data_IF_317540575602
#
_entry.id   IF_317540575602
#
_cell.length_a   1.000
_cell.length_b   1.000
_cell.length_c   1.000
_cell.angle_alpha   90.00
_cell.angle_beta   90.00
_cell.angle_gamma   90.00
#
_symmetry.space_group_name_H-M   'P 1'
#
loop_
_entity.id
_entity.type
_entity.pdbx_description
1 polymer ?
#
# COMPACT_ATOMS: atom_id res chain seq x y z
N UNK A 1 4.60 15.59 -16.26
CA UNK A 1 4.76 14.52 -14.76
C UNK A 1 3.14 14.28 -14.86
N UNK A 2 1.64 15.34 -15.30
CA UNK A 2 0.73 15.02 -14.83
C UNK A 2 -0.33 13.84 -16.02
N UNK A 3 0.57 14.03 -17.15
CA UNK A 3 0.40 12.87 -17.82
C UNK A 3 -0.28 11.97 -17.92
N UNK A 4 0.20 11.23 -16.58
CA UNK A 4 -0.16 10.01 -16.46
C UNK A 4 -0.69 9.55 -15.33
N UNK A 5 -0.80 10.25 -14.22
CA UNK A 5 -2.20 10.77 -13.78
C UNK A 5 -3.78 9.91 -14.26
N UNK A 6 -3.97 9.49 -13.65
CA UNK A 6 -5.94 9.44 -13.68
C UNK A 6 -6.05 7.90 -14.52
N UNK A 7 -4.30 7.45 -15.40
CA UNK A 7 -4.37 6.49 -15.64
C UNK A 7 -4.68 4.94 -14.88
N UNK A 8 -4.54 4.99 -13.85
CA UNK A 8 -4.14 3.63 -12.80
C UNK A 8 -3.06 2.79 -13.10
N UNK A 9 -2.07 3.60 -13.83
CA UNK A 9 -0.94 2.33 -13.76
C UNK A 9 -0.39 2.40 -12.54
N UNK A 10 -0.27 3.09 -11.47
CA UNK A 10 -0.10 2.27 -10.14
C UNK A 10 -0.74 0.75 -9.56
N UNK A 11 -2.23 0.96 -9.81
CA UNK A 11 -3.26 0.05 -9.44
C UNK A 11 -2.10 -1.30 -10.80
N UNK A 12 -2.63 -1.00 -11.85
CA UNK A 12 -2.09 -2.23 -12.39
C UNK A 12 -0.29 -2.65 -12.11
N UNK A 13 0.51 -1.47 -11.83
CA UNK A 13 1.51 -2.34 -11.56
C UNK A 13 1.71 -2.97 -9.97
N UNK A 14 0.91 -2.61 -8.96
CA UNK A 14 0.75 -3.11 -8.15
C UNK A 14 0.17 -4.43 -7.98
N UNK A 15 -0.62 -4.52 -8.74
CA UNK A 15 -1.60 -5.83 -9.41
C UNK A 15 -0.58 -7.11 -9.91
N UNK A 16 0.60 -6.82 -10.66
CA UNK A 16 1.22 -7.45 -11.26
C UNK A 16 2.60 -8.06 -10.15
N UNK A 17 2.66 -6.92 -9.34
CA UNK A 17 3.28 -7.46 -7.84
C UNK A 17 2.89 -8.48 -7.18
N UNK A 18 1.17 -8.63 -6.54
CA UNK A 18 0.60 -8.81 -5.98
C UNK A 18 1.00 -10.80 -6.34
N UNK A 19 0.62 -10.68 -7.77
CA UNK A 19 0.51 -11.90 -8.31
C UNK A 19 2.05 -12.50 -8.05
N UNK A 20 2.58 -11.70 -8.24
CA UNK A 20 4.44 -12.35 -8.16
C UNK A 20 4.71 -12.67 -6.46
N UNK A 21 4.10 -12.05 -5.65
CA UNK A 21 4.13 -12.29 -4.34
C UNK A 21 3.52 -13.41 -4.20
N UNK A 22 2.10 -13.57 -4.69
CA UNK A 22 1.53 -15.03 -4.14
C UNK A 22 2.39 -16.04 -4.73
N UNK A 23 2.95 -15.66 -6.57
CA UNK A 23 3.82 -16.99 -6.85
C UNK A 23 4.68 -17.49 -5.74
N UNK A 24 5.45 -16.35 -5.15
CA UNK A 24 6.65 -16.92 -4.04
C UNK A 24 6.15 -17.42 -2.94
N UNK A 25 4.39 -17.70 -2.89
CA UNK A 25 4.28 -17.93 -1.27
C UNK A 25 4.13 -17.27 -0.23
N UNK A 26 4.31 -16.02 -0.55
CA UNK A 26 4.38 -15.01 0.53
C UNK A 26 2.74 -15.09 0.80
N UNK A 27 2.55 -15.01 2.47
CA UNK A 27 1.18 -15.09 3.22
C UNK A 27 1.09 -14.03 2.64
N UNK A 28 1.09 -13.01 3.23
CA UNK A 28 0.41 -11.42 3.41
C UNK A 28 1.54 -10.47 2.51
N UNK A 29 1.14 -9.13 1.65
CA UNK A 29 1.51 -7.58 1.65
C UNK A 29 1.06 -7.15 2.40
N UNK A 30 1.96 -5.78 2.91
CA UNK A 30 1.57 -4.73 3.38
C UNK A 30 2.20 -3.69 2.84
N UNK A 31 1.34 -2.62 2.50
CA UNK A 31 1.12 -1.21 1.72
C UNK A 31 1.22 -0.24 2.57
N UNK A 32 1.73 0.72 2.57
CA UNK A 32 1.93 1.78 3.36
C UNK A 32 1.74 3.32 2.76
N UNK A 33 1.09 4.24 2.86
CA UNK A 33 0.76 5.24 2.82
C UNK A 33 0.39 6.52 3.58
N UNK A 34 1.03 7.34 3.77
CA UNK A 34 0.85 9.00 4.38
C UNK A 34 -0.99 8.66 4.18
N UNK A 35 -1.73 9.22 5.21
CA UNK A 35 -3.19 9.09 5.22
C UNK A 35 -3.56 10.58 4.60
N UNK A 36 -3.26 11.57 4.02
CA UNK A 36 -3.15 12.36 3.66
C UNK A 36 -3.55 12.03 2.01
N UNK A 37 -2.87 11.41 1.63
CA UNK A 37 -3.00 10.32 0.05
C UNK A 37 -4.09 9.78 -0.33
N UNK A 38 -4.88 10.44 -0.38
CA UNK A 38 -6.24 10.27 -1.11
C UNK A 38 -6.42 9.51 -2.22
N UNK A 39 -5.47 9.55 -3.18
CA UNK A 39 -4.97 8.99 -4.24
C UNK A 39 -4.01 7.48 -4.34
N UNK A 40 -3.22 7.34 -2.77
CA UNK A 40 -3.12 6.02 -2.93
C UNK A 40 -3.80 5.07 -1.74
N UNK A 41 -5.18 5.70 -0.89
CA UNK A 41 -5.57 4.89 -0.16
C UNK A 41 -6.62 4.48 -1.18
N UNK A 42 -7.25 4.88 -2.51
CA UNK A 42 -8.02 4.62 -3.20
C UNK A 42 -7.25 3.46 -4.07
N UNK A 43 -6.30 3.90 -3.99
CA UNK A 43 -5.25 2.40 -4.84
C UNK A 43 -5.60 1.36 -4.52
N UNK A 44 -5.13 1.20 -3.09
CA UNK A 44 -4.95 0.64 -1.87
C UNK A 44 -6.57 -0.22 -1.99
N UNK A 45 -7.56 0.10 -1.95
CA UNK A 45 -8.77 -0.24 -1.38
C UNK A 45 -9.42 -1.05 -2.90
N UNK A 46 -8.80 -0.76 -4.21
CA UNK A 46 -9.06 -1.11 -6.06
C UNK A 46 -8.35 -2.24 -5.66
N UNK A 47 -6.96 -2.63 -4.66
CA UNK A 47 -6.72 -3.83 -5.09
C UNK A 47 -7.16 -4.78 -3.77
N UNK A 48 -8.35 -4.69 -3.15
CA UNK A 48 -8.55 -5.34 -2.69
C UNK A 48 -8.06 -5.35 -0.93
N UNK A 49 -6.83 -4.55 -0.72
CA UNK A 49 -6.11 -4.36 0.87
C UNK A 49 -7.30 -3.54 1.48
N UNK A 50 -6.84 -4.46 2.72
CA UNK A 50 -7.94 -3.99 4.23
C UNK A 50 -7.06 -2.99 4.74
N UNK A 51 -7.65 -1.81 5.02
CA UNK A 51 -7.00 -0.83 6.09
C UNK A 51 -6.76 -1.45 7.35
N UNK A 52 -5.99 -1.41 7.82
CA UNK A 52 -5.63 -2.31 9.40
C UNK A 52 -5.66 -1.29 10.42
N UNK A 53 -5.29 0.10 10.14
CA UNK A 53 -5.39 1.11 10.50
C UNK A 53 -4.15 2.47 10.63
N UNK A 54 -4.15 3.34 10.87
CA UNK A 54 -3.36 4.36 10.88
C UNK A 54 -2.10 4.05 12.40
N UNK A 55 -0.55 4.30 11.91
CA UNK A 55 0.40 3.27 12.24
C UNK A 55 0.90 5.16 12.50
N UNK A 56 1.69 5.20 14.04
CA UNK A 56 2.71 6.15 14.09
C UNK A 56 4.13 5.54 13.54
N UNK A 57 5.09 6.40 13.06
CA UNK A 57 5.93 6.26 12.91
C UNK A 57 7.00 6.18 13.86
N UNK A 58 7.94 5.09 14.03
CA UNK A 58 8.69 5.31 14.89
C UNK A 58 9.57 6.52 15.16
N UNK A 59 10.11 7.09 16.12
CA UNK A 59 10.98 7.98 15.72
C UNK A 59 12.82 7.67 15.16
N UNK A 60 12.91 7.03 15.32
CA UNK A 60 14.47 6.00 14.34
C UNK A 60 14.15 5.88 12.73
N UNK A 61 12.75 6.15 12.51
CA UNK A 61 12.68 5.84 10.93
C UNK A 61 12.92 6.90 9.51
N UNK A 62 13.63 6.51 8.93
CA UNK A 62 14.00 7.62 8.16
C UNK A 62 12.60 8.68 7.84
N UNK A 63 11.42 7.79 7.57
CA UNK A 63 10.25 8.96 7.71
C UNK A 63 9.87 9.58 8.34
N UNK A 64 10.14 9.60 9.69
CA UNK A 64 9.81 10.11 10.55
C UNK A 64 10.89 11.14 10.66
N UNK A 65 12.26 11.10 10.20
CA UNK A 65 13.01 11.94 10.60
C UNK A 65 12.65 13.09 9.15
N UNK A 66 12.30 12.69 8.00
CA UNK A 66 11.67 13.22 7.17
C UNK A 66 10.16 14.42 7.29
N UNK A 67 9.65 14.08 8.30
CA UNK A 67 8.95 14.84 8.88
C UNK A 67 7.24 14.00 9.19
N UNK A 68 7.15 12.82 8.67
CA UNK A 68 5.82 11.97 8.46
C UNK A 68 5.83 11.70 10.44
N UNK A 69 4.75 11.04 10.25
CA UNK A 69 4.70 11.02 12.12
C UNK A 69 3.45 9.81 11.61
N UNK A 70 2.98 9.38 10.65
CA UNK A 70 1.63 8.65 10.80
C UNK A 70 1.95 8.03 9.17
N UNK A 71 1.28 6.89 9.18
CA UNK A 71 1.31 5.66 7.81
C UNK A 71 -0.08 4.69 7.95
N UNK A 72 -0.91 4.98 6.91
CA UNK A 72 -1.95 4.22 6.36
C UNK A 72 -1.11 2.92 6.32
N UNK A 73 -1.91 1.80 7.21
CA UNK A 73 -1.02 0.16 6.90
C UNK A 73 -2.23 -0.39 5.94
N UNK A 74 -2.23 -0.68 5.21
CA UNK A 74 -2.95 -1.73 4.15
C UNK A 74 -2.50 -3.18 3.97
N UNK A 75 -3.29 -4.28 4.38
CA UNK A 75 -2.85 -5.22 4.50
C UNK A 75 -3.29 -6.23 2.90
N UNK A 76 -2.96 -7.02 2.10
CA UNK A 76 -3.54 -8.03 1.58
C UNK A 76 -3.06 -9.96 2.47
N UNK A 77 -4.16 -10.48 2.72
CA UNK A 77 -3.74 -11.78 2.63
C UNK A 77 -4.18 -12.73 1.39
N UNK A 78 -2.53 -13.31 1.29
CA UNK A 78 -3.44 -14.30 0.52
C UNK A 78 -3.81 -15.90 0.71
N UNK A 79 -3.70 -16.34 1.76
CA UNK A 79 -4.30 -17.16 2.56
C UNK A 79 -6.02 -17.18 2.81
N UNK A 80 -6.67 -16.10 2.06
CA UNK A 80 -8.11 -16.08 2.38
C UNK A 80 -9.07 -15.89 0.95
N UNK A 81 -7.81 -16.15 -0.02
CA UNK A 81 -8.54 -16.39 -1.77
C UNK A 81 -8.37 -17.72 -1.72
N UNK A 82 -9.33 -18.53 -1.33
CA UNK A 82 -9.18 -20.25 -1.25
C UNK A 82 -10.02 -20.84 -2.54
#
# INVERSE_FOLDING_TARGET
MESFRGHRYAAKACSLLLKLAKKHRMPQVVITCRPDNLASRKTCERLGARLSGIVTLPSDSPLYQQGDREECRYIINFDEFR
#
